data_IF_325661034219
#
_entry.id   IF_325661034219
#
_cell.length_a   1.000
_cell.length_b   1.000
_cell.length_c   1.000
_cell.angle_alpha   90.00
_cell.angle_beta   90.00
_cell.angle_gamma   90.00
#
_symmetry.space_group_name_H-M   'P 1'
#
loop_
_entity.id
_entity.type
_entity.pdbx_description
1 polymer ?
#
# COMPACT_ATOMS: atom_id res chain seq x y z
N UNK A 1 22.30 -10.70 11.87
CA UNK A 1 22.63 -9.36 12.30
C UNK A 1 21.83 -8.95 13.45
N UNK A 2 21.99 -8.66 14.75
CA UNK A 2 21.54 -7.92 15.47
C UNK A 2 20.49 -7.19 14.98
N UNK A 3 18.95 -7.23 14.73
CA UNK A 3 18.33 -6.37 14.05
C UNK A 3 18.33 -5.38 15.05
N UNK A 4 18.89 -3.84 14.86
CA UNK A 4 18.69 -2.67 15.52
C UNK A 4 17.27 -2.27 15.62
N UNK A 5 16.55 -1.95 15.64
CA UNK A 5 15.40 -1.23 16.00
C UNK A 5 15.66 0.24 15.17
N UNK A 6 14.88 0.41 13.58
CA UNK A 6 15.07 1.81 13.33
C UNK A 6 14.67 3.07 13.81
N UNK A 7 15.33 4.11 14.14
CA UNK A 7 15.06 5.15 14.72
C UNK A 7 14.21 6.37 13.88
N UNK A 8 13.51 7.14 14.85
CA UNK A 8 12.87 7.90 14.03
C UNK A 8 13.62 9.13 12.96
N UNK A 9 14.87 9.14 13.27
CA UNK A 9 15.64 9.87 12.31
C UNK A 9 16.41 9.15 11.26
N UNK A 10 16.13 7.73 11.45
CA UNK A 10 16.46 6.89 10.26
C UNK A 10 15.67 6.91 9.31
N UNK A 11 14.20 6.83 10.01
CA UNK A 11 12.89 6.85 9.44
C UNK A 11 12.42 8.08 8.34
N UNK A 12 12.76 9.30 9.30
CA UNK A 12 12.88 10.54 8.14
C UNK A 12 13.99 10.83 7.42
N UNK A 13 15.05 10.18 7.37
CA UNK A 13 15.94 10.79 6.18
C UNK A 13 15.74 9.43 4.87
N UNK A 14 15.05 7.81 5.34
CA UNK A 14 14.56 6.99 4.39
C UNK A 14 13.17 7.97 3.85
N UNK A 15 12.67 8.62 4.28
CA UNK A 15 10.97 9.54 3.91
C UNK A 15 11.65 10.23 2.85
N UNK A 16 12.57 11.10 3.30
CA UNK A 16 13.06 12.06 2.42
C UNK A 16 14.14 11.75 1.33
N UNK A 17 14.93 10.60 1.31
CA UNK A 17 15.54 10.08 0.29
C UNK A 17 14.80 9.18 -0.67
N UNK A 18 13.38 8.94 -0.20
CA UNK A 18 12.72 8.32 -1.39
C UNK A 18 11.48 8.89 -2.42
N UNK A 19 11.65 10.73 -1.55
CA UNK A 19 10.72 11.51 -1.98
C UNK A 19 11.45 12.35 -3.06
N UNK A 20 12.96 12.13 -3.09
CA UNK A 20 13.85 12.73 -4.22
C UNK A 20 13.22 12.46 -6.02
N UNK A 21 13.36 13.35 -6.36
CA UNK A 21 12.34 13.56 -7.92
C UNK A 21 13.12 12.30 -8.92
N UNK A 22 11.98 11.55 -9.19
CA UNK A 22 12.35 10.44 -10.06
C UNK A 22 12.55 9.14 -9.36
N UNK A 23 13.18 8.72 -8.07
CA UNK A 23 13.39 7.24 -7.51
C UNK A 23 11.84 6.92 -7.25
N UNK A 24 10.71 7.26 -6.92
CA UNK A 24 9.66 6.70 -6.72
C UNK A 24 9.02 6.54 -8.13
N UNK A 25 9.16 7.04 -8.73
CA UNK A 25 9.05 7.10 -10.55
C UNK A 25 9.64 5.71 -11.17
N UNK A 26 10.76 5.34 -10.97
CA UNK A 26 11.70 4.06 -11.40
C UNK A 26 11.26 2.76 -10.84
N UNK A 27 10.93 2.86 -9.70
CA UNK A 27 10.01 2.06 -9.00
C UNK A 27 8.52 1.51 -9.20
N UNK A 28 7.90 2.58 -9.41
CA UNK A 28 6.64 2.38 -9.93
C UNK A 28 6.74 1.90 -11.43
N UNK A 29 7.61 1.74 -12.53
CA UNK A 29 7.83 1.29 -13.53
C UNK A 29 8.14 -0.39 -13.34
N UNK A 30 9.05 -0.70 -12.49
CA UNK A 30 9.22 -1.68 -11.80
C UNK A 30 8.50 -2.47 -11.22
N UNK A 31 7.55 -2.30 -10.32
CA UNK A 31 6.00 -2.52 -10.10
C UNK A 31 5.02 -2.76 -11.35
N UNK A 32 5.01 -2.25 -12.24
CA UNK A 32 4.09 -1.93 -13.20
C UNK A 32 4.62 -3.01 -13.96
N UNK A 33 5.82 -3.57 -14.24
CA UNK A 33 6.47 -4.57 -14.99
C UNK A 33 6.05 -6.05 -14.46
N UNK A 34 6.36 -6.44 -13.10
CA UNK A 34 5.77 -7.17 -12.14
C UNK A 34 4.76 -7.48 -11.73
N UNK A 35 3.47 -6.11 -12.30
CA UNK A 35 2.11 -6.22 -11.46
C UNK A 35 1.59 -7.56 -11.71
N UNK A 36 1.06 -8.22 -12.82
CA UNK A 36 0.80 -9.60 -12.65
C UNK A 36 0.55 -10.61 -11.47
N UNK A 37 1.55 -10.68 -10.69
CA UNK A 37 2.16 -11.60 -9.61
C UNK A 37 1.49 -10.65 -8.29
N UNK A 38 1.92 -9.55 -8.12
CA UNK A 38 1.41 -8.94 -7.14
C UNK A 38 0.71 -8.52 -7.07
N UNK A 39 -0.59 -8.18 -8.34
CA UNK A 39 -1.94 -8.09 -8.14
C UNK A 39 -2.95 -9.50 -7.25
N UNK A 40 -2.11 -10.67 -7.46
CA UNK A 40 -2.56 -11.07 -6.76
C UNK A 40 -2.37 -11.53 -5.67
N UNK A 41 -1.04 -10.98 -4.66
CA UNK A 41 -0.84 -10.73 -3.44
C UNK A 41 -1.51 -9.65 -2.72
N UNK A 42 -2.14 -8.81 -3.58
CA UNK A 42 -2.80 -7.60 -2.92
C UNK A 42 -3.75 -7.58 -2.98
N UNK A 43 -4.80 -8.43 -3.68
CA UNK A 43 -6.13 -8.78 -4.06
C UNK A 43 -6.69 -10.00 -2.64
N UNK A 44 -5.37 -10.93 -2.40
CA UNK A 44 -5.47 -11.68 -1.18
C UNK A 44 -5.41 -10.68 0.07
N UNK A 45 -4.58 -10.43 0.06
CA UNK A 45 -4.19 -9.44 1.31
C UNK A 45 -5.81 -7.90 1.69
N UNK A 46 -6.18 -7.82 0.90
CA UNK A 46 -7.24 -7.16 0.43
C UNK A 46 -8.53 -7.74 0.74
N UNK A 47 -9.07 -9.02 0.38
CA UNK A 47 -9.68 -9.90 0.93
C UNK A 47 -9.58 -10.42 2.40
N UNK A 48 -8.18 -10.86 2.59
CA UNK A 48 -8.55 -11.59 4.30
C UNK A 48 -8.63 -10.22 5.24
N UNK A 49 -8.25 -9.40 5.09
CA UNK A 49 -8.44 -8.00 6.22
C UNK A 49 -10.01 -7.80 5.54
N UNK A 50 -11.05 -8.68 4.96
CA UNK A 50 -12.05 -7.68 5.16
C UNK A 50 -12.79 -6.32 4.51
N UNK A 51 -11.62 -5.64 4.03
CA UNK A 51 -11.47 -4.52 3.09
C UNK A 51 -12.96 -4.01 2.59
N UNK A 52 -13.20 -4.95 1.72
CA UNK A 52 -14.50 -4.59 0.79
C UNK A 52 -15.52 -5.94 0.96
N UNK A 53 -15.94 -5.74 2.40
CA UNK A 53 -17.01 -6.34 2.74
C UNK A 53 -18.62 -5.83 2.57
N UNK A 54 -19.28 -6.30 3.18
CA UNK A 54 -20.37 -5.84 3.39
C UNK A 54 -20.98 -4.09 4.47
N UNK A 55 -19.96 -3.98 4.95
CA UNK A 55 -19.50 -2.47 5.46
C UNK A 55 -19.05 -1.27 4.43
N UNK A 56 -18.39 -2.18 3.54
CA UNK A 56 -17.98 -1.02 2.26
C UNK A 56 -18.87 -0.91 0.95
N UNK A 57 -19.97 -1.70 1.52
CA UNK A 57 -20.92 -2.24 0.20
C UNK A 57 -22.14 -1.21 0.76
N UNK A 58 -22.38 -0.91 1.92
CA UNK A 58 -23.04 -0.15 2.76
C UNK A 58 -22.95 1.39 2.31
N UNK A 59 -21.37 1.35 2.94
CA UNK A 59 -21.01 2.86 3.16
C UNK A 59 -21.03 3.78 1.55
N UNK A 60 -20.99 2.62 0.40
CA UNK A 60 -21.24 2.64 -0.96
C UNK A 60 -22.46 3.39 -1.16
N UNK A 61 -23.41 2.66 -0.53
CA UNK A 61 -25.26 2.71 -0.67
C UNK A 61 -25.40 4.34 -0.52
N UNK A 62 -24.99 4.48 0.92
CA UNK A 62 -25.45 5.57 1.60
C UNK A 62 -24.63 6.77 1.23
N UNK A 63 -23.49 6.53 0.56
CA UNK A 63 -22.62 7.80 -0.22
C UNK A 63 -23.40 7.95 -1.33
N UNK A 64 -23.86 6.87 -2.13
CA UNK A 64 -24.96 7.05 -3.59
C UNK A 64 -26.26 7.41 -3.53
N UNK A 65 -26.79 7.30 -2.15
CA UNK A 65 -28.20 7.00 -2.01
C UNK A 65 -29.07 8.76 -1.77
N UNK A 66 -27.71 9.29 -1.24
CA UNK A 66 -28.48 10.97 -1.25
C UNK A 66 -29.06 11.84 -2.20
N UNK A 67 -30.31 12.33 -1.58
CA UNK A 67 -31.09 13.46 -2.63
C UNK A 67 -30.53 14.29 -3.19
N UNK A 68 -29.69 15.03 -2.34
CA UNK A 68 -28.78 16.03 -2.65
C UNK A 68 -27.61 16.03 -3.03
N UNK A 69 -27.87 16.45 -4.38
CA UNK A 69 -26.32 15.78 -5.02
C UNK A 69 -25.40 16.42 -4.56
N UNK A 70 -25.11 17.89 -3.97
CA UNK A 70 -24.20 18.52 -3.07
C UNK A 70 -23.52 17.60 -2.55
N UNK A 71 -24.76 16.83 -1.22
CA UNK A 71 -23.50 16.26 -0.14
C UNK A 71 -23.56 14.91 -0.70
N UNK A 72 -24.11 14.13 -1.45
CA UNK A 72 -23.81 13.15 -2.51
C UNK A 72 -22.30 13.02 -3.16
N UNK A 73 -22.26 14.01 -3.61
CA UNK A 73 -20.59 14.49 -4.25
C UNK A 73 -19.67 14.30 -3.02
N UNK A 74 -20.05 15.42 -1.82
CA UNK A 74 -18.94 15.04 -0.82
C UNK A 74 -18.76 13.83 -0.20
N UNK A 75 -19.81 13.06 -0.05
CA UNK A 75 -20.01 11.80 0.80
C UNK A 75 -19.36 10.71 -0.23
N UNK A 76 -18.83 10.80 -1.58
CA UNK A 76 -18.40 9.67 -2.44
C UNK A 76 -16.90 10.27 -2.59
N UNK A 77 -16.67 11.29 -2.55
CA UNK A 77 -15.02 12.01 -2.28
C UNK A 77 -14.65 11.66 -0.72
N UNK A 78 -15.43 11.69 0.39
CA UNK A 78 -14.80 11.29 1.17
C UNK A 78 -15.07 9.55 1.46
N UNK A 79 -15.59 8.77 0.67
CA UNK A 79 -15.20 7.43 0.60
C UNK A 79 -14.15 6.67 -0.13
N UNK A 80 -13.94 7.58 -1.40
CA UNK A 80 -12.61 7.25 -2.22
C UNK A 80 -11.22 7.97 -1.47
N UNK A 81 -11.30 9.17 -0.61
CA UNK A 81 -9.99 9.37 0.20
C UNK A 81 -10.21 8.25 1.39
N UNK A 82 -10.59 7.73 1.89
CA UNK A 82 -10.97 6.64 2.81
C UNK A 82 -10.14 5.36 1.86
N UNK A 83 -11.22 5.04 1.01
CA UNK A 83 -10.31 3.64 0.29
C UNK A 83 -9.31 3.60 -0.56
N UNK A 84 -8.56 5.22 -0.32
CA UNK A 84 -7.19 5.27 -1.54
C UNK A 84 -6.15 5.28 -0.13
N UNK A 85 -6.76 5.77 1.19
CA UNK A 85 -5.61 6.00 1.86
C UNK A 85 -5.56 4.18 2.50
N UNK A 86 -6.02 3.19 2.49
CA UNK A 86 -6.30 1.76 2.81
C UNK A 86 -5.74 1.28 1.98
N UNK A 87 -5.80 1.25 0.45
CA UNK A 87 -4.95 1.21 -0.75
C UNK A 87 -3.29 1.31 -0.45
N UNK A 88 -3.18 2.30 -0.32
CA UNK A 88 -1.48 2.56 0.09
C UNK A 88 -1.44 1.87 1.29
N UNK A 89 -1.85 1.84 2.82
CA UNK A 89 -1.67 1.37 3.78
C UNK A 89 -1.20 -0.15 2.93
N UNK A 90 -2.20 -0.86 2.53
CA UNK A 90 -1.54 -2.49 2.45
C UNK A 90 -0.95 -2.26 1.24
N UNK A 91 -0.93 -1.38 0.28
CA UNK A 91 0.58 -1.61 -0.43
C UNK A 91 1.54 -1.63 0.12
N UNK A 92 1.61 -0.24 1.17
CA UNK A 92 3.39 -0.26 1.80
C UNK A 92 3.70 -1.72 2.48
N UNK A 93 2.37 -2.07 3.51
CA UNK A 93 2.75 -3.62 3.85
C UNK A 93 3.39 -4.83 3.46
N UNK A 94 2.64 -4.72 2.10
CA UNK A 94 2.92 -5.98 1.00
C UNK A 94 4.25 -5.57 0.69
N UNK A 95 4.57 -3.99 0.35
CA UNK A 95 6.15 -3.80 0.03
C UNK A 95 7.16 -4.47 0.99
N UNK A 96 6.52 -3.94 2.13
CA UNK A 96 7.65 -4.39 3.21
C UNK A 96 7.82 -5.63 3.47
N UNK A 97 6.87 -6.55 3.23
CA UNK A 97 7.15 -8.41 3.28
C UNK A 97 7.48 -8.60 2.36
N UNK A 98 7.52 -8.07 1.24
CA UNK A 98 8.48 -8.71 -0.45
C UNK A 98 9.82 -7.79 0.06
N UNK A 99 10.17 -6.90 0.42
CA UNK A 99 11.86 -6.79 0.66
C UNK A 99 12.09 -7.15 2.02
N UNK A 100 11.48 -7.88 3.22
CA UNK A 100 12.45 -8.62 3.94
C UNK A 100 12.24 -9.79 3.33
N UNK A 101 11.07 -10.80 2.72
CA UNK A 101 11.45 -12.21 2.41
C UNK A 101 12.61 -12.04 1.15
N UNK A 102 12.56 -11.25 0.20
CA UNK A 102 13.83 -10.90 -0.83
C UNK A 102 15.29 -10.69 -0.24
N UNK A 103 15.52 -10.40 1.16
CA UNK A 103 16.27 -10.06 1.93
C UNK A 103 16.89 -11.51 2.37
N UNK A 104 15.77 -12.23 3.08
CA UNK A 104 15.75 -13.52 3.54
C UNK A 104 16.55 -14.94 2.20
N UNK A 105 15.86 -14.35 1.48
CA UNK A 105 16.35 -15.36 0.33
C UNK A 105 17.89 -15.11 -0.97
N UNK A 106 18.20 -14.00 -0.29
CA UNK A 106 19.73 -13.62 -0.92
C UNK A 106 20.34 -14.64 -0.28
N UNK A 107 21.40 -15.46 -1.05
CA UNK A 107 22.36 -16.22 -0.59
C UNK A 107 23.14 -15.21 -0.12
N UNK A 108 23.24 -16.20 1.12
CA UNK A 108 25.17 -15.30 1.84
C UNK A 108 26.34 -16.15 1.22
N UNK A 109 26.45 -15.14 0.32
CA UNK A 109 27.54 -15.35 -0.70
C UNK A 109 29.01 -15.69 0.95
N UNK A 110 28.87 -17.33 0.98
CA UNK A 110 30.35 -17.54 1.52
C UNK A 110 31.66 -17.30 0.66
N UNK A 111 32.18 -15.79 1.30
CA UNK A 111 33.68 -15.66 1.45
C UNK A 111 34.69 -17.55 0.91
N UNK A 112 35.39 -17.39 -0.56
CA UNK A 112 36.20 -17.71 -0.35
C UNK A 112 37.68 -16.85 -0.75
#
# INVERSE_FOLDING_TARGET
MADRPYTDADLDAAIAAISEPGRLQTVQELVAQLAPSLHRVLDAAIAEGGWFDNAHRQALREAAGGEDPAARVQAVQNLIAEETRLGMMVGVAVGFELARELELSRPTTQED
#
